data_IF_670737455489
#
_entry.id   IF_670737455489
#
_cell.length_a   1.000
_cell.length_b   1.000
_cell.length_c   1.000
_cell.angle_alpha   90.00
_cell.angle_beta   90.00
_cell.angle_gamma   90.00
#
_symmetry.space_group_name_H-M   'P 1'
#
loop_
_entity.id
_entity.type
_entity.pdbx_description
1 polymer ?
#
# COMPACT_ATOMS: atom_id res chain seq x y z
N UNK A 1 22.19 24.89 -0.12
CA UNK A 1 20.34 24.97 -0.28
C UNK A 1 19.93 23.68 -0.81
N UNK A 2 19.31 23.01 0.13
CA UNK A 2 19.07 21.43 -0.13
C UNK A 2 17.58 21.75 -0.68
N UNK A 3 17.78 20.83 -2.14
CA UNK A 3 16.23 19.99 -2.35
C UNK A 3 15.05 19.99 -1.93
N UNK A 4 14.82 19.82 -0.55
CA UNK A 4 13.47 19.19 0.20
C UNK A 4 12.73 20.02 0.75
N UNK A 5 13.48 21.60 0.54
CA UNK A 5 12.78 22.37 1.64
C UNK A 5 11.48 22.93 0.92
N UNK A 6 11.03 22.11 0.30
CA UNK A 6 9.14 22.64 -0.70
C UNK A 6 7.84 21.82 -0.27
N UNK A 7 8.15 21.13 0.81
CA UNK A 7 6.93 20.11 1.29
C UNK A 7 6.01 21.13 1.87
N UNK A 8 4.57 21.65 1.34
CA UNK A 8 4.34 22.60 2.21
C UNK A 8 2.87 21.43 2.53
N UNK A 9 2.18 21.96 3.60
CA UNK A 9 0.89 21.57 3.93
C UNK A 9 -0.42 21.21 3.24
N UNK A 10 -1.12 19.90 2.83
CA UNK A 10 -1.90 19.75 1.89
C UNK A 10 -3.43 20.45 2.39
N UNK A 11 -4.38 21.12 1.36
CA UNK A 11 -5.28 21.65 1.46
C UNK A 11 -6.42 20.50 1.31
N UNK A 12 -7.66 21.01 1.79
CA UNK A 12 -8.74 19.87 1.91
C UNK A 12 -9.32 19.70 0.64
N UNK A 13 -9.43 18.66 0.44
CA UNK A 13 -10.32 18.08 -1.10
C UNK A 13 -11.89 18.28 -0.57
N UNK A 14 -12.41 18.70 -1.89
CA UNK A 14 -13.98 19.03 -2.15
C UNK A 14 -14.86 17.79 -2.25
N UNK A 15 -15.81 17.62 -1.77
CA UNK A 15 -16.61 15.87 -2.46
C UNK A 15 -17.32 16.65 -4.03
N UNK A 16 -17.11 15.54 -4.73
CA UNK A 16 -18.00 14.90 -5.58
C UNK A 16 -18.09 13.85 -5.68
N UNK A 17 -19.61 13.25 -5.98
CA UNK A 17 -20.68 11.81 -6.73
C UNK A 17 -19.74 11.01 -6.31
N UNK A 18 -20.72 9.89 -6.28
CA UNK A 18 -20.80 8.46 -5.66
C UNK A 18 -21.11 7.53 -6.62
N UNK A 19 -20.51 6.66 -7.54
CA UNK A 19 -20.58 5.66 -8.43
C UNK A 19 -21.11 4.32 -7.68
N UNK A 20 -22.25 3.53 -7.82
CA UNK A 20 -23.27 2.40 -7.48
C UNK A 20 -22.13 1.46 -7.48
N UNK A 21 -22.97 0.72 -6.18
CA UNK A 21 -22.13 -0.45 -5.59
C UNK A 21 -22.07 -1.50 -6.80
N UNK A 22 -21.11 -2.32 -7.18
CA UNK A 22 -20.38 -3.61 -7.79
C UNK A 22 -20.59 -4.93 -6.69
N UNK A 23 -21.49 -5.82 -7.37
CA UNK A 23 -21.78 -7.03 -6.22
C UNK A 23 -20.36 -7.69 -6.05
N UNK A 24 -20.58 -8.76 -4.96
CA UNK A 24 -19.14 -9.35 -4.29
C UNK A 24 -19.18 -10.33 -5.23
N UNK A 25 -18.05 -10.54 -6.17
CA UNK A 25 -17.37 -11.51 -6.39
C UNK A 25 -16.83 -12.98 -6.01
N UNK A 26 -17.48 -13.88 -6.71
CA UNK A 26 -16.98 -15.30 -6.24
C UNK A 26 -14.80 -15.54 -5.75
N UNK A 27 -15.20 -16.31 -4.76
CA UNK A 27 -13.72 -16.57 -4.19
C UNK A 27 -12.98 -17.18 -5.46
N UNK A 28 -12.02 -16.59 -5.85
CA UNK A 28 -10.81 -17.70 -6.72
C UNK A 28 -10.58 -19.03 -6.04
N UNK A 29 -10.31 -19.61 -7.02
CA UNK A 29 -9.97 -20.85 -6.29
C UNK A 29 -8.87 -21.18 -5.75
N UNK A 30 -7.99 -20.10 -5.58
CA UNK A 30 -6.83 -20.68 -4.69
C UNK A 30 -7.05 -19.58 -3.16
N UNK A 31 -8.17 -19.33 -2.84
CA UNK A 31 -8.38 -18.90 -1.35
C UNK A 31 -8.72 -19.72 -0.58
N UNK A 32 -8.10 -20.06 0.79
CA UNK A 32 -8.39 -20.80 1.63
C UNK A 32 -9.09 -20.11 2.77
N UNK A 33 -10.43 -20.75 3.59
CA UNK A 33 -11.53 -20.01 4.50
C UNK A 33 -12.32 -21.03 4.48
N UNK A 34 -12.11 -21.33 6.26
CA UNK A 34 -11.57 -21.40 7.06
C UNK A 34 -10.13 -21.23 7.08
N UNK A 35 -9.25 -20.73 7.86
CA UNK A 35 -8.19 -21.22 7.92
C UNK A 35 -7.76 -22.37 8.34
N UNK A 36 -6.89 -23.34 7.54
CA UNK A 36 -6.53 -24.56 8.69
C UNK A 36 -5.95 -24.54 9.90
N UNK A 37 -6.39 -25.37 10.51
CA UNK A 37 -6.12 -25.43 12.07
C UNK A 37 -6.37 -24.52 12.72
N UNK A 38 -7.88 -23.70 12.39
CA UNK A 38 -8.10 -22.42 12.62
C UNK A 38 -8.44 -22.76 14.36
N UNK A 39 -8.29 -24.12 15.03
CA UNK A 39 -8.90 -24.30 16.20
C UNK A 39 -7.70 -23.85 16.96
N UNK A 40 -6.27 -24.08 16.85
CA UNK A 40 -4.61 -24.03 17.59
C UNK A 40 -4.50 -22.08 17.28
N UNK A 41 -4.69 -21.89 18.32
CA UNK A 41 -3.99 -20.60 19.09
C UNK A 41 -3.13 -20.23 18.67
N UNK A 42 -2.37 -20.49 18.20
CA UNK A 42 -0.62 -19.78 17.14
C UNK A 42 -1.82 -19.43 15.93
N UNK A 43 -2.63 -19.91 15.34
CA UNK A 43 -3.21 -19.84 13.76
C UNK A 43 -4.30 -18.38 14.12
N UNK A 44 -5.24 -18.76 15.49
CA UNK A 44 -5.80 -17.63 15.81
C UNK A 44 -4.85 -16.40 15.69
N UNK A 45 -3.87 -16.48 16.50
CA UNK A 45 -2.89 -15.38 16.63
C UNK A 45 -2.67 -14.76 15.19
N UNK A 46 -1.93 -15.42 14.18
CA UNK A 46 -1.56 -14.93 12.91
C UNK A 46 -3.02 -14.44 12.66
N UNK A 47 -4.26 -14.97 12.30
CA UNK A 47 -5.15 -14.51 11.69
C UNK A 47 -5.60 -13.26 12.18
N UNK A 48 -5.47 -12.74 13.54
CA UNK A 48 -5.71 -11.84 13.89
C UNK A 48 -4.61 -10.64 13.87
N UNK A 49 -3.32 -10.75 13.65
CA UNK A 49 -1.98 -9.98 13.38
C UNK A 49 -2.31 -9.40 12.00
N UNK A 50 -3.11 -10.34 11.07
CA UNK A 50 -3.46 -10.24 9.68
C UNK A 50 -4.42 -9.07 9.19
N UNK A 51 -5.79 -9.20 10.46
CA UNK A 51 -7.33 -8.69 10.58
C UNK A 51 -6.05 -7.04 11.06
N UNK A 52 -5.79 -7.17 11.47
CA UNK A 52 -4.87 -5.75 12.20
C UNK A 52 -4.48 -5.23 10.96
N UNK A 53 -3.41 -6.05 10.06
CA UNK A 53 -2.44 -5.68 9.40
C UNK A 53 -3.64 -4.81 8.12
N UNK A 54 -4.73 -6.00 7.65
CA UNK A 54 -5.05 -5.36 6.03
C UNK A 54 -6.33 -4.12 6.67
N UNK A 55 -6.70 -3.93 8.19
CA UNK A 55 -7.45 -2.67 8.57
C UNK A 55 -6.15 -1.98 9.09
N UNK A 56 -5.36 -1.69 8.84
CA UNK A 56 -4.08 -0.37 9.28
C UNK A 56 -4.31 -0.03 7.61
N UNK A 57 -4.17 -0.94 6.70
CA UNK A 57 -4.08 -0.19 5.32
C UNK A 57 -5.41 0.43 4.60
N UNK A 58 -6.42 -0.42 5.42
CA UNK A 58 -7.78 0.14 4.43
C UNK A 58 -8.00 1.25 5.51
N UNK A 59 -7.86 1.62 6.93
CA UNK A 59 -8.23 3.13 7.36
C UNK A 59 -7.14 4.05 7.30
N UNK A 60 -5.89 3.81 6.91
CA UNK A 60 -5.10 4.79 6.41
C UNK A 60 -5.60 5.25 5.00
N UNK A 61 -5.64 4.38 4.06
CA UNK A 61 -6.02 4.53 2.71
C UNK A 61 -7.33 5.33 2.70
N UNK A 62 -8.51 5.17 3.74
CA UNK A 62 -9.60 6.06 3.78
C UNK A 62 -9.12 7.45 4.07
N UNK A 63 -8.42 7.38 5.24
CA UNK A 63 -7.46 8.80 5.83
C UNK A 63 -7.31 9.42 4.62
N UNK A 64 -6.85 9.53 3.19
CA UNK A 64 -6.22 9.97 2.43
C UNK A 64 -7.27 10.46 1.00
N UNK A 65 -8.88 9.55 1.01
CA UNK A 65 -9.78 10.29 0.38
C UNK A 65 -9.80 8.56 -0.40
N UNK A 66 -8.97 7.85 -0.34
CA UNK A 66 -8.53 6.46 -1.29
C UNK A 66 -9.75 5.31 -0.84
N UNK A 67 -10.85 4.97 -1.66
CA UNK A 67 -11.71 4.53 -1.31
C UNK A 67 -11.60 2.92 -1.26
N UNK A 68 -11.93 1.98 -0.40
CA UNK A 68 -11.59 0.78 -0.26
C UNK A 68 -12.56 -0.15 -0.89
N UNK A 69 -12.53 -0.68 -1.94
CA UNK A 69 -13.56 -2.27 -2.35
C UNK A 69 -13.82 -2.96 -1.56
N UNK A 70 -12.58 -3.46 -0.98
CA UNK A 70 -12.59 -5.24 -0.80
C UNK A 70 -11.58 -5.02 0.43
N UNK A 71 -11.92 -5.62 1.49
CA UNK A 71 -10.83 -6.28 2.14
C UNK A 71 -11.26 -7.68 3.38
N UNK A 72 -9.83 -8.64 2.85
CA UNK A 72 -10.20 -9.83 2.84
C UNK A 72 -8.71 -10.42 4.02
N UNK A 73 -8.69 -11.13 4.83
CA UNK A 73 -8.25 -11.85 5.14
C UNK A 73 -8.42 -13.58 4.96
N UNK A 74 -8.49 -14.10 3.84
CA UNK A 74 -8.72 -15.22 3.35
C UNK A 74 -6.96 -15.39 2.98
N UNK A 75 -6.56 -16.63 3.22
CA UNK A 75 -4.96 -17.16 2.84
C UNK A 75 -4.88 -17.90 1.82
N UNK A 76 -3.85 -16.96 0.57
CA UNK A 76 -3.46 -17.40 -0.47
C UNK A 76 -1.93 -18.08 -0.47
N UNK A 77 -1.62 -18.67 -1.78
CA UNK A 77 -0.38 -19.56 -1.64
C UNK A 77 0.70 -18.13 -1.44
N UNK A 78 0.61 -16.33 -1.63
CA UNK A 78 1.32 -15.69 -1.65
C UNK A 78 1.12 -14.56 -0.52
N UNK A 79 0.16 -14.16 -0.17
CA UNK A 79 -0.63 -13.27 0.74
C UNK A 79 -1.56 -14.27 1.81
N UNK A 80 -1.39 -13.73 3.29
CA UNK A 80 -2.09 -13.88 4.11
C UNK A 80 -3.37 -12.99 4.23
N UNK A 81 -3.44 -11.68 3.24
CA UNK A 81 -4.45 -10.87 3.23
C UNK A 81 -4.80 -10.03 1.96
N UNK A 82 -5.25 -9.24 1.66
CA UNK A 82 -5.30 -8.58 0.66
C UNK A 82 -6.35 -7.14 1.34
N UNK A 83 -5.99 -5.89 1.20
CA UNK A 83 -6.56 -4.61 0.57
C UNK A 83 -6.85 -4.41 -0.70
N UNK A 84 -7.99 -4.24 -1.24
CA UNK A 84 -8.67 -3.58 -3.12
C UNK A 84 -8.68 -2.50 -3.01
N UNK A 85 -7.98 -1.07 -2.80
CA UNK A 85 -8.85 0.16 -3.11
C UNK A 85 -8.96 0.39 -4.76
N UNK A 86 -9.59 1.46 -4.73
CA UNK A 86 -9.56 2.34 -6.07
C UNK A 86 -8.48 2.82 -6.49
N UNK A 87 -8.03 2.34 -7.61
CA UNK A 87 -6.46 2.82 -8.37
C UNK A 87 -6.14 4.17 -8.51
N UNK A 88 -5.39 4.65 -7.37
CA UNK A 88 -5.09 6.08 -7.70
C UNK A 88 -3.92 6.30 -8.78
N UNK A 89 -3.66 7.44 -9.47
CA UNK A 89 -2.68 8.04 -10.17
C UNK A 89 -1.95 7.42 -10.14
N UNK A 90 -1.01 7.70 -8.76
CA UNK A 90 0.15 7.02 -8.62
C UNK A 90 0.58 5.25 -8.41
N UNK A 91 -0.62 4.53 -7.95
CA UNK A 91 -0.65 3.46 -8.67
C UNK A 91 -0.25 3.07 -10.47
N UNK A 92 -1.17 3.74 -10.99
CA UNK A 92 -1.91 3.06 -12.49
C UNK A 92 0.18 3.46 -13.18
N UNK A 93 0.46 4.95 -12.64
CA UNK A 93 2.09 5.58 -13.16
C UNK A 93 3.12 4.19 -12.84
N UNK A 94 2.84 3.39 -11.70
CA UNK A 94 3.77 2.19 -11.23
C UNK A 94 3.73 0.92 -12.21
N UNK A 95 2.47 0.84 -12.61
CA UNK A 95 2.63 -0.24 -13.30
C UNK A 95 2.45 -0.44 -14.68
N UNK A 96 1.85 1.12 -15.64
CA UNK A 96 2.75 1.35 -16.56
C UNK A 96 4.38 1.65 -16.23
N UNK A 97 4.95 2.05 -15.99
CA UNK A 97 6.28 1.99 -15.16
C UNK A 97 7.23 0.27 -15.33
N UNK A 98 6.63 -0.26 -14.70
CA UNK A 98 6.80 -1.78 -14.40
C UNK A 98 6.84 -2.35 -15.58
N UNK A 99 5.61 -2.48 -16.30
CA UNK A 99 5.37 -2.83 -17.78
C UNK A 99 6.51 -2.33 -18.72
N UNK A 100 7.20 -1.16 -18.65
CA UNK A 100 7.84 -0.34 -19.51
C UNK A 100 9.32 -0.54 -19.52
N UNK A 101 9.52 -1.38 -17.82
CA UNK A 101 10.47 -1.96 -17.40
C UNK A 101 10.85 -3.56 -17.99
N UNK A 102 9.83 -3.97 -17.73
CA UNK A 102 9.54 -5.39 -18.27
C UNK A 102 9.67 -5.83 -19.93
N UNK A 103 9.50 -4.59 -20.77
CA UNK A 103 9.28 -4.89 -21.78
C UNK A 103 11.10 -4.28 -22.55
N UNK A 104 11.63 -3.11 -21.66
CA UNK A 104 13.10 -3.38 -22.07
C UNK A 104 14.23 -4.21 -21.28
N UNK A 105 13.82 -5.59 -20.14
CA UNK A 105 14.60 -6.09 -19.68
C UNK A 105 14.10 -7.22 -20.73
N UNK A 106 13.01 -7.44 -21.65
CA UNK A 106 13.05 -8.90 -22.45
C UNK A 106 13.81 -8.57 -23.86
N UNK A 107 14.24 -7.38 -24.00
CA UNK A 107 14.41 -6.76 -25.57
C UNK A 107 15.74 -5.96 -25.48
N UNK A 108 16.72 -6.73 -24.77
CA UNK A 108 18.65 -5.71 -24.83
C UNK A 108 18.84 -5.04 -25.65
N UNK A 109 18.63 -5.58 -26.99
CA UNK A 109 18.88 -5.06 -28.37
C UNK A 109 18.23 -4.02 -28.84
N UNK A 110 16.99 -3.73 -28.18
CA UNK A 110 16.05 -3.30 -29.41
C UNK A 110 16.66 -1.38 -30.03
N UNK A 111 16.60 -1.34 -30.87
CA UNK A 111 16.98 -0.02 -31.50
C UNK A 111 15.79 1.19 -31.29
N UNK A 112 14.33 0.39 -30.74
CA UNK A 112 13.63 1.37 -29.97
C UNK A 112 13.86 1.24 -28.28
N UNK A 113 15.14 1.24 -27.92
CA UNK A 113 15.48 1.64 -26.65
C UNK A 113 14.57 3.15 -26.99
N UNK A 114 13.70 3.45 -26.04
CA UNK A 114 13.14 4.68 -25.73
C UNK A 114 14.54 4.59 -24.16
N UNK A 115 15.49 5.83 -24.48
CA UNK A 115 16.68 6.11 -23.98
C UNK A 115 15.82 6.24 -22.14
N UNK A 116 15.99 5.54 -21.23
CA UNK A 116 16.19 6.37 -19.69
C UNK A 116 16.02 7.36 -19.70
N UNK A 117 16.99 8.16 -20.62
CA UNK A 117 17.15 9.68 -20.35
C UNK A 117 15.66 10.23 -21.32
N UNK A 118 14.73 9.75 -21.91
CA UNK A 118 13.26 9.98 -22.53
C UNK A 118 12.41 10.22 -21.23
N UNK A 119 12.52 9.11 -20.04
CA UNK A 119 11.51 9.27 -19.16
C UNK A 119 12.41 10.91 -18.49
N UNK A 120 11.74 12.06 -18.63
CA UNK A 120 12.51 13.11 -18.38
C UNK A 120 12.63 13.49 -16.65
N UNK A 121 13.82 13.83 -16.05
CA UNK A 121 13.81 14.19 -14.83
C UNK A 121 12.10 15.15 -14.42
N UNK A 122 11.49 13.84 -13.70
CA UNK A 122 9.98 14.38 -14.10
C UNK A 122 9.49 15.38 -12.56
N UNK A 123 9.27 16.24 -13.42
CA UNK A 123 8.72 17.69 -12.65
C UNK A 123 8.38 17.12 -11.76
N UNK A 124 8.55 17.77 -10.36
CA UNK A 124 7.03 17.22 -9.38
C UNK A 124 6.05 16.80 -9.61
N UNK A 125 6.12 14.98 -9.10
CA UNK A 125 5.10 14.44 -9.54
C UNK A 125 3.84 15.22 -9.75
N UNK A 126 3.22 15.31 -10.23
CA UNK A 126 1.89 16.17 -10.64
C UNK A 126 0.92 15.62 -9.92
N UNK A 127 0.83 14.20 -9.03
CA UNK A 127 0.01 13.45 -8.45
C UNK A 127 0.72 13.53 -6.71
N UNK A 128 1.33 14.20 -6.47
CA UNK A 128 2.28 14.18 -5.17
C UNK A 128 1.64 13.78 -3.98
N UNK A 129 0.20 14.34 -3.95
CA UNK A 129 -0.99 13.73 -3.15
C UNK A 129 -1.19 12.57 -3.08
N UNK A 130 -1.44 12.29 -4.34
CA UNK A 130 -2.06 10.41 -4.68
C UNK A 130 -0.49 9.41 -4.71
N UNK A 131 1.06 10.50 -4.28
CA UNK A 131 2.67 9.27 -4.02
C UNK A 131 2.37 8.97 -2.38
N UNK A 132 1.88 10.38 -1.86
CA UNK A 132 2.47 10.39 -0.47
C UNK A 132 0.60 9.51 -0.26
N UNK A 133 -0.15 9.57 -0.54
CA UNK A 133 -1.15 8.84 0.06
C UNK A 133 -1.33 7.13 0.18
N UNK A 134 -0.46 6.86 -1.02
CA UNK A 134 0.15 5.31 -1.23
C UNK A 134 1.53 5.00 -0.78
N UNK A 135 2.59 5.56 -0.50
CA UNK A 135 3.37 5.55 0.04
C UNK A 135 3.39 5.29 1.91
N UNK A 136 1.89 6.26 2.43
CA UNK A 136 1.44 5.86 3.36
C UNK A 136 0.80 4.49 3.74
N UNK A 137 -0.01 4.20 2.60
CA UNK A 137 -1.01 2.98 2.34
C UNK A 137 -0.20 1.53 2.65
N UNK A 138 1.45 1.90 1.99
CA UNK A 138 1.87 0.48 1.74
C UNK A 138 2.81 0.16 3.20
N UNK A 139 2.68 1.24 4.16
CA UNK A 139 3.44 0.87 5.20
C UNK A 139 2.55 0.58 6.61
N UNK A 140 0.91 1.19 6.19
CA UNK A 140 0.14 1.33 7.46
C UNK A 140 0.05 -0.27 7.98
N UNK A 141 -0.25 -1.20 7.48
CA UNK A 141 -0.38 -2.55 7.73
C UNK A 141 0.21 -2.83 8.75
N UNK A 142 1.93 -2.83 8.16
CA UNK A 142 2.93 -2.93 9.10
C UNK A 142 2.80 -2.34 10.49
N UNK A 143 2.68 -0.97 10.38
CA UNK A 143 2.47 -0.12 11.51
C UNK A 143 1.69 -0.89 12.38
N UNK A 144 0.58 -0.93 12.26
CA UNK A 144 -0.83 -0.77 12.92
C UNK A 144 -0.75 -2.75 13.40
N UNK A 145 -0.13 -3.53 12.60
CA UNK A 145 0.31 -4.40 13.53
C UNK A 145 1.11 -4.63 14.61
N UNK A 146 2.62 -3.54 14.19
CA UNK A 146 3.34 -3.55 15.13
C UNK A 146 2.60 -2.93 16.53
N UNK A 147 1.95 -1.70 16.75
CA UNK A 147 1.09 -0.79 17.38
C UNK A 147 0.29 -1.73 18.31
N UNK A 148 -0.26 -3.01 17.79
CA UNK A 148 -0.94 -3.97 18.31
C UNK A 148 -0.44 -5.04 18.84
N UNK A 149 0.65 -5.51 18.10
CA UNK A 149 1.23 -6.56 19.18
C UNK A 149 3.12 -6.68 19.57
N UNK A 150 3.42 -5.16 18.92
CA UNK A 150 4.82 -5.19 19.49
C UNK A 150 5.72 -5.65 18.27
N UNK A 151 5.04 -6.17 17.31
CA UNK A 151 6.35 -6.54 16.25
C UNK A 151 5.29 -6.39 14.84
N UNK A 152 5.56 -6.68 14.06
CA UNK A 152 5.19 -7.39 12.51
C UNK A 152 5.83 -7.90 11.91
N UNK A 153 5.60 -9.07 11.12
CA UNK A 153 5.59 -10.56 10.87
C UNK A 153 5.29 -10.48 9.15
N UNK A 154 4.43 -9.86 8.59
CA UNK A 154 4.15 -9.43 7.07
C UNK A 154 4.95 -8.57 6.85
N UNK A 155 4.47 -7.94 5.76
CA UNK A 155 4.97 -7.24 4.99
C UNK A 155 5.65 -6.72 3.73
N UNK A 156 6.14 -7.30 3.30
CA UNK A 156 7.43 -7.94 2.48
C UNK A 156 6.78 -7.10 1.05
N UNK A 157 5.36 -7.71 0.75
CA UNK A 157 5.02 -7.69 -0.40
C UNK A 157 4.82 -5.33 -0.69
N UNK A 158 4.44 -5.49 0.32
CA UNK A 158 4.20 -3.95 0.90
C UNK A 158 5.71 -2.49 0.81
N UNK A 159 6.57 -3.75 1.16
CA UNK A 159 7.77 -2.86 0.76
C UNK A 159 8.27 -2.69 -0.34
N UNK A 160 8.44 -3.59 -0.91
CA UNK A 160 8.61 -3.79 -2.15
C UNK A 160 7.33 -2.80 -3.08
N UNK A 161 6.67 -3.06 -2.56
CA UNK A 161 5.68 -1.40 -3.22
C UNK A 161 6.00 -0.57 -3.22
N UNK A 162 6.15 -0.30 -1.97
CA UNK A 162 6.61 1.22 -1.38
C UNK A 162 8.05 1.59 -2.13
N UNK A 163 8.97 0.61 -2.15
CA UNK A 163 10.41 0.86 -3.08
C UNK A 163 9.97 1.13 -4.58
N UNK A 164 9.19 0.23 -4.84
CA UNK A 164 8.99 0.27 -6.20
C UNK A 164 7.89 2.01 -6.58
N UNK A 165 7.19 2.42 -5.62
CA UNK A 165 6.75 3.51 -5.81
C UNK A 165 8.06 4.78 -5.91
N UNK A 166 8.34 4.51 -4.96
CA UNK A 166 9.74 5.82 -4.43
C UNK A 166 10.96 5.77 -5.74
N UNK A 167 11.42 4.22 -6.19
CA UNK A 167 12.03 4.18 -7.21
C UNK A 167 11.08 4.81 -8.62
N UNK A 168 9.57 4.69 -8.92
CA UNK A 168 9.32 4.97 -9.98
C UNK A 168 8.87 6.88 -10.35
N UNK A 169 8.98 7.08 -8.84
CA UNK A 169 8.58 8.79 -8.58
C UNK A 169 9.65 9.41 -8.44
N UNK A 170 10.80 9.27 -7.75
CA UNK A 170 12.02 9.94 -6.90
C UNK A 170 13.12 9.51 -8.14
N UNK A 171 13.20 7.96 -8.56
CA UNK A 171 14.48 7.55 -9.44
C UNK A 171 15.26 8.93 -10.32
N UNK A 172 16.41 8.94 -10.50
CA UNK A 172 16.79 9.55 -11.48
C UNK A 172 16.28 9.05 -12.87
N UNK A 173 17.30 9.46 -13.91
CA UNK A 173 17.19 9.28 -15.23
C UNK A 173 17.42 7.71 -15.16
N UNK A 174 18.01 7.08 -14.19
CA UNK A 174 18.00 5.57 -14.00
C UNK A 174 17.10 4.62 -13.63
N UNK A 175 16.20 5.53 -12.86
CA UNK A 175 15.23 5.20 -11.79
C UNK A 175 16.13 4.45 -10.38
N UNK A 176 17.35 5.05 -10.03
CA UNK A 176 18.04 4.72 -9.16
C UNK A 176 17.56 5.89 -8.12
N UNK A 177 17.62 5.06 -6.94
CA UNK A 177 17.37 5.55 -5.61
C UNK A 177 18.27 5.23 -4.82
N UNK A 178 18.89 5.75 -3.70
CA UNK A 178 20.00 5.15 -3.26
C UNK A 178 19.44 4.84 -1.95
N UNK A 179 19.52 3.40 -1.20
CA UNK A 179 19.09 2.79 -0.09
C UNK A 179 19.47 3.06 1.22
N UNK A 180 19.76 4.56 1.18
CA UNK A 180 19.98 5.00 2.38
C UNK A 180 18.62 6.20 2.76
N UNK A 181 18.40 6.77 0.99
CA UNK A 181 17.00 7.86 0.89
C UNK A 181 15.91 6.73 0.85
N UNK A 182 15.84 5.51 0.49
CA UNK A 182 14.78 4.95 0.94
C UNK A 182 14.28 4.30 2.30
N UNK A 183 15.72 4.18 2.92
CA UNK A 183 15.47 3.82 4.27
C UNK A 183 14.95 5.21 5.09
N UNK A 184 15.27 5.98 4.64
CA UNK A 184 15.14 7.60 5.52
C UNK A 184 13.32 7.69 5.14
N UNK A 185 13.03 7.49 4.26
CA UNK A 185 11.70 7.90 3.81
C UNK A 185 11.01 6.76 4.00
N UNK A 186 10.93 5.67 4.44
CA UNK A 186 10.56 4.45 5.19
C UNK A 186 10.15 5.25 6.37
N UNK A 187 11.29 5.55 7.31
CA UNK A 187 11.19 5.75 8.43
C UNK A 187 10.06 7.21 8.64
N UNK A 188 10.34 7.84 7.89
CA UNK A 188 9.66 9.29 7.75
C UNK A 188 7.77 8.78 7.67
N UNK A 189 7.35 7.71 6.81
CA UNK A 189 6.18 7.36 6.38
C UNK A 189 5.56 6.55 7.35
N UNK A 190 6.94 5.64 8.11
CA UNK A 190 6.35 5.11 9.04
C UNK A 190 6.30 5.99 10.21
N UNK A 191 7.00 6.56 10.84
CA UNK A 191 6.35 7.55 11.89
C UNK A 191 4.95 8.12 11.98
N UNK A 192 4.80 8.45 10.25
CA UNK A 192 3.77 9.57 10.13
C UNK A 192 2.79 8.46 10.24
N UNK A 193 2.50 7.38 9.57
CA UNK A 193 1.53 6.28 9.76
C UNK A 193 0.85 6.10 10.64
N UNK A 194 2.28 5.91 12.23
CA UNK A 194 2.13 5.74 13.50
C UNK A 194 1.34 7.15 14.34
N UNK A 195 1.73 7.96 14.00
CA UNK A 195 0.73 9.30 14.30
C UNK A 195 -0.91 9.11 13.38
N UNK A 196 -0.81 8.53 12.50
CA UNK A 196 -1.99 9.14 12.09
C UNK A 196 -3.25 8.26 12.83
N UNK A 197 -2.20 6.68 12.93
CA UNK A 197 -2.83 5.69 13.44
C UNK A 197 -3.19 5.93 14.88
N UNK A 198 -2.46 6.59 15.76
CA UNK A 198 -2.39 6.88 17.22
C UNK A 198 -3.25 7.43 17.56
N UNK A 199 -4.33 8.60 16.25
CA UNK A 199 -5.96 9.43 16.53
C UNK A 199 -6.97 8.53 17.36
N UNK A 200 -7.30 8.13 18.45
CA UNK A 200 -7.96 7.57 19.01
C UNK A 200 -9.48 7.64 18.10
N UNK A 201 -10.02 7.95 17.32
CA UNK A 201 -10.72 7.62 15.88
C UNK A 201 -10.19 6.68 14.97
N UNK A 202 -9.77 6.80 14.29
CA UNK A 202 -8.55 5.66 13.48
C UNK A 202 -8.17 4.66 14.03
N UNK A 203 -7.58 4.35 15.70
CA UNK A 203 -7.57 3.24 16.23
C UNK A 203 -8.63 2.21 16.08
N UNK A 204 -10.08 2.94 16.88
CA UNK A 204 -10.94 2.63 17.28
C UNK A 204 -11.64 1.77 15.82
N UNK A 205 -11.47 2.78 14.73
CA UNK A 205 -12.12 2.48 13.39
C UNK A 205 -10.59 0.43 12.88
N UNK A 206 -9.69 0.95 12.89
CA UNK A 206 -8.85 -0.49 12.76
C UNK A 206 -9.16 -1.71 13.70
N UNK A 207 -9.30 -1.35 14.69
CA UNK A 207 -9.83 -2.20 15.89
C UNK A 207 -11.36 -2.66 15.58
N UNK A 208 -12.28 -1.87 15.23
CA UNK A 208 -13.75 -2.49 14.66
C UNK A 208 -13.45 -3.31 13.02
N UNK A 209 -12.88 -2.60 12.50
CA UNK A 209 -12.73 -3.56 11.27
C UNK A 209 -11.84 -4.94 11.49
N UNK A 210 -10.96 -4.44 11.87
CA UNK A 210 -9.99 -5.90 12.42
C UNK A 210 -10.96 -7.51 12.80
N UNK A 211 -11.79 -6.72 13.63
CA UNK A 211 -12.77 -7.42 14.36
C UNK A 211 -13.82 -7.82 13.63
N UNK A 212 -14.49 -7.34 12.65
CA UNK A 212 -15.33 -7.11 11.37
C UNK A 212 -14.28 -8.33 10.46
N UNK A 213 -13.14 -8.29 9.89
CA UNK A 213 -12.60 -9.54 9.12
C UNK A 213 -12.88 -10.92 9.75
N UNK A 214 -12.15 -11.17 11.12
CA UNK A 214 -12.40 -11.99 11.81
C UNK A 214 -13.43 -13.05 12.02
N UNK A 215 -14.85 -12.10 12.31
CA UNK A 215 -16.17 -12.48 12.24
C UNK A 215 -16.76 -12.83 10.74
N UNK A 216 -16.62 -11.99 9.61
CA UNK A 216 -16.67 -12.23 8.33
C UNK A 216 -16.90 -13.95 7.66
N UNK A 217 -17.49 -14.48 6.82
CA UNK A 217 -17.79 -15.51 6.74
C UNK A 217 -16.86 -15.55 5.31
N UNK A 218 -16.64 -14.27 4.99
CA UNK A 218 -15.82 -13.59 3.34
C UNK A 218 -14.46 -14.02 4.43
N UNK A 219 -14.35 -14.05 5.31
CA UNK A 219 -12.82 -13.45 5.86
C UNK A 219 -12.77 -11.66 5.39
#
# INVERSE_FOLDING_TARGET
>A
MGFFDKFRQPKRPRPRNSPTPLQPSSPPPDEVWPWPDIDRPVVQLVQRRVAFHEAGHAVVARCFGIEVMDLSIRRRVRSLGRVTPVATPAWQQVEKYGDLRRLADESPESRLRTPVDVLHPRSLFDYEESLQAELHTCLAGAVAEEMQFSSCTGGRGDWRRFHLQVSCCYGDLNGFVSGSSIALLRHRYWNSCKEILTKPENWTWVKAVAKAAVRSEHG
#
